data_IF_349866695689
#
_entry.id   IF_349866695689
#
_cell.length_a   1.000
_cell.length_b   1.000
_cell.length_c   1.000
_cell.angle_alpha   90.00
_cell.angle_beta   90.00
_cell.angle_gamma   90.00
#
_symmetry.space_group_name_H-M   'P 1'
#
loop_
_entity.id
_entity.type
_entity.pdbx_description
1 polymer ?
#
# COMPACT_ATOMS: atom_id res chain seq x y z
N UNK A 1 -7.81 -23.14 5.71
CA UNK A 1 -8.51 -21.88 5.59
C UNK A 1 -7.72 -21.15 5.28
N UNK A 2 -6.95 -20.50 4.40
CA UNK A 2 -6.03 -19.54 4.09
C UNK A 2 -6.01 -18.43 4.64
N UNK A 3 -5.38 -17.60 5.40
CA UNK A 3 -5.36 -16.21 6.34
C UNK A 3 -5.09 -15.53 5.01
N UNK A 4 -6.17 -14.76 4.64
CA UNK A 4 -6.15 -14.11 3.50
C UNK A 4 -5.16 -12.51 4.47
N UNK A 5 -4.53 -11.55 4.24
CA UNK A 5 -4.39 -10.30 5.05
C UNK A 5 -5.05 -9.72 4.94
N UNK A 6 -6.01 -9.70 6.75
CA UNK A 6 -6.98 -9.18 6.92
C UNK A 6 -6.90 -7.55 6.46
N UNK A 7 -6.96 -6.69 6.01
CA UNK A 7 -6.73 -5.32 5.60
C UNK A 7 -7.46 -5.13 6.82
N UNK A 8 -7.38 -4.03 7.43
CA UNK A 8 -8.16 -2.95 8.75
C UNK A 8 -9.22 -2.47 8.77
N UNK A 9 -9.86 -2.39 9.56
CA UNK A 9 -11.68 -1.31 8.69
C UNK A 9 -11.28 -0.23 9.03
N UNK A 10 -10.77 0.32 9.08
CA UNK A 10 -10.34 2.19 9.14
C UNK A 10 -9.33 2.10 7.96
N UNK A 11 -8.82 1.24 6.86
CA UNK A 11 -8.32 1.31 5.71
C UNK A 11 -9.41 1.42 4.67
N UNK A 12 -9.68 2.57 4.08
CA UNK A 12 -10.50 2.76 2.88
C UNK A 12 -9.84 2.74 1.59
N UNK A 13 -8.76 3.73 1.25
CA UNK A 13 -8.15 3.80 0.19
C UNK A 13 -7.81 2.80 -0.92
N UNK A 14 -8.05 2.91 -2.39
CA UNK A 14 -7.58 1.40 -3.10
C UNK A 14 -8.41 -0.39 -2.25
N UNK A 15 -9.49 -0.13 -1.90
CA UNK A 15 -10.24 -1.53 -1.91
C UNK A 15 -11.32 -1.27 -2.57
N UNK A 16 -10.90 -2.91 -3.10
CA UNK A 16 -12.64 -3.34 -3.70
C UNK A 16 -13.79 -2.90 -2.81
N UNK A 17 -14.62 -2.38 -3.13
CA UNK A 17 -15.90 -2.07 -2.64
C UNK A 17 -16.24 -1.31 -1.02
N UNK A 18 -14.91 -0.27 -1.11
CA UNK A 18 -14.26 0.81 -0.49
C UNK A 18 -13.89 1.57 -0.51
N UNK A 19 -14.67 3.38 -0.91
CA UNK A 19 -14.20 4.31 -1.18
C UNK A 19 -14.35 5.58 0.05
N UNK A 20 -14.06 6.57 -0.50
CA UNK A 20 -14.39 8.21 0.09
C UNK A 20 -15.47 8.40 1.22
N UNK A 21 -16.29 8.16 0.26
CA UNK A 21 -17.82 7.99 1.51
C UNK A 21 -17.81 7.46 2.53
N UNK A 22 -17.46 5.94 2.25
CA UNK A 22 -17.25 4.71 3.58
C UNK A 22 -15.89 5.75 4.77
N UNK A 23 -14.87 5.99 4.27
CA UNK A 23 -14.17 6.75 5.14
C UNK A 23 -15.38 8.39 5.83
N UNK A 24 -15.58 8.70 4.89
CA UNK A 24 -16.50 10.14 5.52
C UNK A 24 -18.02 9.83 6.18
N UNK A 25 -18.29 8.58 6.05
CA UNK A 25 -19.49 7.86 7.15
C UNK A 25 -18.45 7.81 8.40
N UNK A 26 -17.35 6.89 8.60
CA UNK A 26 -16.51 6.32 9.70
C UNK A 26 -16.45 7.95 10.69
N UNK A 27 -15.83 9.37 9.37
CA UNK A 27 -15.83 10.27 10.60
C UNK A 27 -16.91 10.81 11.08
N UNK A 28 -17.82 11.04 10.38
CA UNK A 28 -19.40 11.22 10.55
C UNK A 28 -19.34 11.16 12.18
N UNK A 29 -19.75 8.76 11.96
CA UNK A 29 -19.61 8.42 13.61
C UNK A 29 -18.79 8.97 14.55
N UNK A 30 -17.75 9.04 14.27
CA UNK A 30 -16.75 9.45 15.28
C UNK A 30 -16.89 11.14 15.92
N UNK A 31 -17.45 11.95 15.35
CA UNK A 31 -17.85 13.20 15.41
C UNK A 31 -19.16 13.40 16.15
N UNK A 32 -19.84 12.66 15.70
CA UNK A 32 -21.20 12.18 16.56
C UNK A 32 -21.43 11.65 17.96
N UNK A 33 -20.07 10.63 18.02
CA UNK A 33 -19.13 10.17 19.40
C UNK A 33 -18.99 10.92 20.48
N UNK A 34 -18.40 12.37 20.00
CA UNK A 34 -17.23 13.23 20.43
C UNK A 34 -16.21 13.73 20.26
N UNK A 35 -15.87 12.86 19.64
CA UNK A 35 -14.47 13.25 19.13
C UNK A 35 -13.90 14.02 18.13
N UNK A 36 -13.61 15.51 18.79
CA UNK A 36 -13.29 16.40 17.91
C UNK A 36 -12.33 17.24 17.05
N UNK A 37 -11.37 15.86 17.26
CA UNK A 37 -10.21 16.64 17.43
C UNK A 37 -9.68 15.58 16.31
N UNK A 38 -9.25 16.28 15.50
CA UNK A 38 -8.06 15.39 14.29
C UNK A 38 -6.60 15.85 14.13
N UNK A 39 -6.03 14.33 14.23
CA UNK A 39 -4.77 14.53 13.54
C UNK A 39 -4.58 14.63 12.00
N UNK A 40 -3.84 15.30 11.34
CA UNK A 40 -3.58 15.39 9.67
C UNK A 40 -2.50 14.88 9.65
N UNK A 41 -2.11 13.95 9.51
CA UNK A 41 -0.83 13.43 8.96
C UNK A 41 -1.09 12.83 7.51
N UNK A 42 0.28 13.35 6.70
CA UNK A 42 0.37 12.29 5.32
C UNK A 42 1.81 12.27 4.91
N UNK A 43 2.29 11.23 4.17
CA UNK A 43 3.68 10.83 3.62
C UNK A 43 3.77 11.15 2.48
N UNK A 44 4.66 12.20 2.46
CA UNK A 44 5.65 13.20 1.35
C UNK A 44 6.21 11.95 0.55
N UNK A 45 5.72 12.14 -0.68
CA UNK A 45 6.70 11.17 -1.46
C UNK A 45 5.86 9.52 -1.40
N UNK A 46 5.36 9.55 -0.76
CA UNK A 46 4.79 7.80 -0.74
C UNK A 46 5.07 6.70 -1.38
N UNK A 47 4.63 7.49 -2.97
CA UNK A 47 4.81 6.29 -3.93
C UNK A 47 6.27 5.82 -4.36
N UNK A 48 7.39 7.03 -4.00
CA UNK A 48 8.59 6.82 -4.70
C UNK A 48 9.65 6.34 -3.20
N UNK A 49 8.95 6.65 -2.29
CA UNK A 49 10.42 5.93 -0.58
C UNK A 49 9.76 4.67 -0.19
N UNK A 50 8.64 3.67 -1.14
CA UNK A 50 8.22 2.42 -0.56
C UNK A 50 9.44 1.24 -0.71
N UNK A 51 10.25 0.93 0.54
CA UNK A 51 11.21 -0.48 0.34
C UNK A 51 10.92 -1.35 -0.27
N UNK A 52 11.44 -1.52 -1.16
CA UNK A 52 11.40 -2.65 -2.28
C UNK A 52 11.40 -4.19 -1.09
N UNK A 53 12.30 -3.83 0.08
CA UNK A 53 12.88 -5.47 0.67
C UNK A 53 11.85 -5.94 1.48
N UNK A 54 11.52 -4.41 2.53
CA UNK A 54 10.15 -4.77 3.55
C UNK A 54 8.68 -5.07 2.92
N UNK A 55 8.64 -4.82 1.54
CA UNK A 55 7.45 -4.86 0.92
C UNK A 55 7.32 -6.78 0.21
N UNK A 56 8.51 -6.85 -0.31
CA UNK A 56 8.51 -8.32 -0.74
C UNK A 56 9.05 -9.46 0.17
N UNK A 57 9.60 -9.08 1.61
CA UNK A 57 9.71 -9.99 2.13
C UNK A 57 7.94 -9.82 2.96
N UNK A 58 7.52 -9.24 3.50
CA UNK A 58 6.20 -8.72 4.19
C UNK A 58 5.20 -9.75 2.92
N UNK A 59 5.11 -9.37 1.79
CA UNK A 59 4.37 -10.25 0.56
C UNK A 59 4.78 -11.54 0.54
N UNK A 60 5.94 -12.15 0.86
CA UNK A 60 6.52 -13.72 0.94
C UNK A 60 6.34 -13.98 2.35
N UNK A 61 5.39 -13.62 2.89
CA UNK A 61 5.27 -14.40 4.45
C UNK A 61 3.88 -15.20 3.92
N UNK A 62 2.34 -14.33 3.73
CA UNK A 62 1.47 -15.27 2.99
C UNK A 62 1.90 -16.39 1.19
N UNK A 63 2.56 -15.66 0.43
CA UNK A 63 2.95 -16.10 -0.27
C UNK A 63 4.04 -16.94 -0.61
N UNK A 64 3.82 -18.33 -1.33
CA UNK A 64 4.55 -19.03 -1.44
C UNK A 64 5.16 -19.48 -2.64
N UNK A 65 4.81 -18.81 -3.32
CA UNK A 65 4.72 -18.79 -5.43
C UNK A 65 5.97 -18.22 -5.84
N UNK A 66 6.93 -18.81 -6.01
CA UNK A 66 8.33 -17.73 -6.07
C UNK A 66 8.16 -17.35 -7.71
N UNK A 67 7.60 -18.04 -8.25
CA UNK A 67 7.30 -17.46 -9.82
C UNK A 67 6.91 -15.80 -9.59
N UNK A 68 5.91 -15.83 -8.86
CA UNK A 68 4.64 -14.53 -8.69
C UNK A 68 5.73 -13.87 -8.08
N UNK A 69 6.25 -14.10 -7.03
CA UNK A 69 7.89 -13.24 -6.23
C UNK A 69 8.46 -12.96 -6.94
N UNK A 70 9.04 -13.36 -7.71
CA UNK A 70 10.27 -12.78 -8.96
C UNK A 70 9.58 -12.16 -10.18
N UNK A 71 8.39 -11.75 -10.47
CA UNK A 71 7.40 -11.25 -11.06
C UNK A 71 7.65 -9.78 -10.57
N UNK A 72 7.08 -9.65 -9.59
CA UNK A 72 6.62 -8.58 -8.44
C UNK A 72 8.08 -7.92 -7.88
N UNK A 73 8.94 -8.92 -7.83
CA UNK A 73 10.29 -7.79 -8.11
C UNK A 73 10.83 -7.49 -9.21
N UNK A 74 10.68 -7.85 -10.36
CA UNK A 74 11.14 -7.67 -11.70
C UNK A 74 10.22 -6.58 -11.94
N UNK A 75 9.15 -6.12 -11.91
CA UNK A 75 8.42 -5.32 -11.89
C UNK A 75 8.46 -3.99 -11.26
N UNK A 76 8.88 -4.38 -9.41
CA UNK A 76 9.50 -3.40 -8.64
C UNK A 76 10.56 -2.57 -9.52
N UNK A 77 11.46 -3.46 -9.86
CA UNK A 77 12.88 -2.89 -10.43
C UNK A 77 12.90 -2.46 -11.52
N UNK A 78 11.78 -2.54 -12.63
CA UNK A 78 11.84 -2.02 -13.70
C UNK A 78 12.84 -0.68 -14.14
N UNK A 79 13.01 -0.48 -14.94
CA UNK A 79 13.84 1.16 -15.25
C UNK A 79 13.01 2.21 -15.77
N UNK A 80 12.36 2.97 -15.14
CA UNK A 80 11.39 4.23 -15.39
C UNK A 80 12.61 4.87 -16.46
N UNK A 81 12.01 4.41 -17.52
CA UNK A 81 12.73 5.93 -18.73
C UNK A 81 12.01 6.68 -18.52
N UNK A 82 12.93 7.91 -18.36
CA UNK A 82 12.60 9.29 -18.21
C UNK A 82 13.09 10.09 -19.28
N UNK A 83 12.98 10.87 -20.54
CA UNK A 83 13.67 11.63 -21.18
C UNK A 83 15.00 11.96 -21.41
N UNK A 84 15.70 10.07 -22.05
CA UNK A 84 16.80 9.45 -22.75
C UNK A 84 17.47 9.38 -21.53
N UNK A 85 17.53 8.91 -20.35
CA UNK A 85 18.29 8.52 -19.14
C UNK A 85 17.24 7.29 -18.87
N UNK A 86 17.89 5.67 -18.66
CA UNK A 86 18.01 5.11 -17.45
C UNK A 86 18.27 4.86 -16.44
N UNK A 87 17.05 5.02 -15.13
CA UNK A 87 17.75 5.25 -14.20
C UNK A 87 16.58 3.97 -13.58
N UNK A 88 17.24 3.05 -12.77
CA UNK A 88 16.52 1.69 -12.02
C UNK A 88 16.04 2.80 -10.45
N UNK A 89 14.92 1.90 -10.31
CA UNK A 89 14.41 2.65 -8.88
C UNK A 89 14.94 1.75 -8.04
N UNK A 90 15.89 2.45 -7.13
CA UNK A 90 15.95 1.91 -5.84
C UNK A 90 15.03 1.93 -4.89
N UNK A 91 14.12 2.33 -4.42
CA UNK A 91 12.61 2.98 -4.14
C UNK A 91 11.64 2.81 -4.64
N UNK A 92 10.62 2.96 -3.90
CA UNK A 92 9.42 3.08 -4.68
C UNK A 92 8.89 2.67 -5.57
N UNK A 93 7.64 2.73 -6.19
CA UNK A 93 6.92 2.01 -7.28
C UNK A 93 6.52 2.49 -8.48
N UNK A 94 7.03 2.21 -9.54
CA UNK A 94 6.44 2.80 -10.83
C UNK A 94 5.37 3.29 -10.83
N UNK A 95 5.39 5.38 -10.98
CA UNK A 95 3.91 5.69 -11.13
C UNK A 95 2.97 5.78 -11.99
N UNK A 96 1.94 5.89 -12.07
CA UNK A 96 1.48 5.16 -13.57
C UNK A 96 0.90 4.02 -13.68
N UNK A 97 1.81 2.35 -13.42
CA UNK A 97 1.55 1.59 -13.18
C UNK A 97 0.55 0.94 -12.71
N UNK A 98 -0.12 -0.15 -13.10
CA UNK A 98 -1.57 -0.55 -12.54
C UNK A 98 -1.76 -1.17 -11.04
N UNK A 99 -0.60 -1.58 -11.11
CA UNK A 99 0.05 -2.63 -9.49
C UNK A 99 0.27 -1.19 -8.56
N UNK A 100 0.83 -0.10 -8.76
CA UNK A 100 1.31 0.50 -7.72
C UNK A 100 0.04 0.60 -6.87
N UNK A 101 -1.52 1.27 -6.90
CA UNK A 101 -2.09 1.36 -6.14
C UNK A 101 -2.48 0.74 -5.06
N UNK A 102 -2.16 -1.02 -5.19
CA UNK A 102 -2.33 -1.66 -4.84
C UNK A 102 -1.33 -2.52 -3.43
N UNK A 103 0.28 -2.18 -4.49
CA UNK A 103 1.19 -2.14 -3.82
C UNK A 103 1.26 -1.15 -2.42
N UNK A 104 0.90 -0.45 -2.81
CA UNK A 104 0.48 1.17 -1.67
C UNK A 104 0.08 0.60 -0.74
N UNK A 105 -1.46 0.23 -0.88
CA UNK A 105 -1.97 -0.10 0.17
C UNK A 105 -1.49 -1.45 1.17
N UNK A 106 -1.07 -2.28 0.67
CA UNK A 106 -0.51 -3.34 1.21
C UNK A 106 0.71 -2.91 2.12
N UNK A 107 1.47 -2.10 1.08
CA UNK A 107 3.02 -1.55 2.67
C UNK A 107 2.03 -0.64 3.49
N UNK A 108 1.10 -0.39 3.44
CA UNK A 108 0.37 0.65 4.42
C UNK A 108 -0.44 -0.72 5.37
N UNK A 109 -0.95 -1.62 4.76
CA UNK A 109 -1.73 -2.84 5.60
C UNK A 109 -0.26 -3.30 6.45
N UNK A 110 0.80 -3.53 5.85
CA UNK A 110 2.07 -4.28 6.63
C UNK A 110 2.57 -3.09 8.04
N UNK A 111 2.92 -2.31 7.65
CA UNK A 111 3.24 -0.86 8.06
C UNK A 111 2.01 -0.66 9.79
N UNK A 112 0.79 -0.82 9.21
CA UNK A 112 -0.33 -0.29 9.97
C UNK A 112 -0.13 -1.74 11.41
N UNK A 113 0.48 -3.28 11.08
CA UNK A 113 0.86 -3.89 12.20
C UNK A 113 -0.57 -4.79 12.87
N UNK A 114 -0.07 -5.81 12.51
CA UNK A 114 -1.74 -6.69 13.02
C UNK A 114 -1.39 -6.45 14.46
N UNK A 115 -1.95 -5.77 15.64
CA UNK A 115 -2.35 -6.36 16.48
C UNK A 115 -3.88 -6.65 16.74
N UNK A 116 -4.69 -7.97 16.85
CA UNK A 116 -5.22 -8.77 17.52
C UNK A 116 -5.39 -8.02 19.46
#
# INVERSE_FOLDING_TARGET
MRNAPCFRDSSHGFRPGRGCKDALRAVDEWLKAGYTWVVDADIKGYFDHISHDLLMSKIGEPLADRRLLSLLEAYLKQDIMTECESWTATQGTPQGAVLSPLLAALTIQYLSGFRQ
#
